data_IF_189971926266
#
_entry.id   IF_189971926266
#
_cell.length_a   1.000
_cell.length_b   1.000
_cell.length_c   1.000
_cell.angle_alpha   90.00
_cell.angle_beta   90.00
_cell.angle_gamma   90.00
#
_symmetry.space_group_name_H-M   'P 1'
#
loop_
_entity.id
_entity.type
_entity.pdbx_description
1 polymer ?
#
# COMPACT_ATOMS: atom_id res chain seq x y z
N UNK A 1 -74.68 -12.45 16.07
CA UNK A 1 -74.96 -12.46 14.69
C UNK A 1 -73.16 -12.47 14.05
N UNK A 2 -73.52 -13.53 13.27
CA UNK A 2 -72.46 -13.63 12.24
C UNK A 2 -70.75 -13.04 12.08
N UNK A 3 -69.68 -14.21 11.59
CA UNK A 3 -68.37 -13.82 11.51
C UNK A 3 -67.85 -12.91 10.22
N UNK A 4 -66.88 -13.04 9.87
CA UNK A 4 -65.82 -13.99 9.24
C UNK A 4 -64.71 -13.79 9.37
N UNK A 5 -63.63 -14.86 10.00
CA UNK A 5 -62.43 -15.23 8.96
C UNK A 5 -61.31 -14.15 8.69
N UNK A 6 -60.02 -15.04 9.02
CA UNK A 6 -59.39 -16.34 7.87
C UNK A 6 -58.58 -16.87 8.74
N UNK A 7 -57.53 -17.95 8.64
CA UNK A 7 -57.39 -19.22 7.71
C UNK A 7 -56.94 -20.82 7.91
N UNK A 8 -57.40 -21.75 7.58
CA UNK A 8 -57.14 -23.20 8.00
C UNK A 8 -55.88 -23.41 7.10
N UNK A 9 -55.00 -24.28 7.73
CA UNK A 9 -55.01 -25.56 7.02
C UNK A 9 -53.75 -26.37 7.87
N UNK A 10 -54.16 -27.15 8.63
CA UNK A 10 -53.66 -28.63 8.83
C UNK A 10 -53.14 -29.43 7.94
N UNK A 11 -52.29 -30.34 8.23
CA UNK A 11 -51.95 -30.72 7.70
C UNK A 11 -50.44 -31.59 7.83
N UNK A 12 -50.61 -32.88 8.28
CA UNK A 12 -50.61 -34.00 7.93
C UNK A 12 -50.21 -34.82 8.88
N UNK A 13 -50.50 -35.91 9.35
CA UNK A 13 -50.29 -37.80 9.70
C UNK A 13 -49.13 -38.04 11.21
N UNK A 14 -49.88 -38.11 11.98
CA UNK A 14 -49.09 -39.19 13.03
C UNK A 14 -48.64 -40.30 12.46
N UNK A 15 -47.66 -40.73 11.85
CA UNK A 15 -46.87 -42.33 11.84
C UNK A 15 -46.05 -42.45 13.30
N UNK A 16 -46.71 -43.17 14.30
CA UNK A 16 -45.39 -43.96 15.67
C UNK A 16 -45.39 -45.20 14.72
N UNK A 17 -43.72 -45.18 14.24
CA UNK A 17 -43.09 -46.22 14.59
C UNK A 17 -42.14 -46.16 15.43
N UNK A 18 -42.21 -47.39 16.14
CA UNK A 18 -41.00 -47.47 17.38
C UNK A 18 -39.94 -48.49 16.59
N UNK A 19 -39.03 -47.82 16.89
CA UNK A 19 -37.56 -49.20 15.72
C UNK A 19 -36.46 -48.27 16.13
N UNK A 20 -35.45 -49.09 17.30
CA UNK A 20 -34.33 -48.27 17.54
C UNK A 20 -33.43 -48.37 16.23
N UNK A 21 -32.95 -47.67 15.42
CA UNK A 21 -32.09 -47.60 14.56
C UNK A 21 -31.52 -46.44 14.16
N UNK A 22 -30.96 -46.07 14.90
CA UNK A 22 -30.38 -44.61 14.87
C UNK A 22 -29.42 -44.75 13.31
N UNK A 23 -30.17 -44.32 12.40
CA UNK A 23 -29.35 -44.26 11.14
C UNK A 23 -28.03 -43.89 11.01
N UNK A 24 -26.62 -44.86 10.55
CA UNK A 24 -25.28 -45.70 10.20
C UNK A 24 -24.90 -44.14 10.44
N UNK A 25 -25.37 -43.27 9.54
CA UNK A 25 -24.85 -42.18 9.35
C UNK A 25 -25.06 -40.88 10.28
N UNK A 26 -25.85 -41.04 11.17
CA UNK A 26 -26.48 -40.19 12.08
C UNK A 26 -25.19 -39.93 13.03
N UNK A 27 -24.94 -38.06 13.97
CA UNK A 27 -24.04 -37.05 14.14
C UNK A 27 -24.01 -36.79 15.02
N UNK A 28 -23.34 -36.45 16.20
CA UNK A 28 -23.46 -35.75 17.73
C UNK A 28 -23.96 -34.24 16.77
N UNK A 29 -24.11 -33.54 17.76
CA UNK A 29 -24.52 -31.96 17.39
C UNK A 29 -22.92 -31.54 17.43
N UNK A 30 -22.20 -30.65 16.75
CA UNK A 30 -20.96 -30.16 17.03
C UNK A 30 -20.60 -29.94 17.96
N UNK A 31 -19.22 -29.59 18.46
CA UNK A 31 -18.32 -29.46 19.48
C UNK A 31 -18.05 -28.09 19.57
N UNK A 32 -17.63 -27.28 20.11
CA UNK A 32 -16.93 -25.84 19.75
C UNK A 32 -16.52 -25.84 19.14
N UNK A 33 -16.20 -24.49 18.70
CA UNK A 33 -14.48 -24.27 17.83
C UNK A 33 -13.94 -24.22 18.84
N UNK A 34 -12.56 -24.25 18.73
CA UNK A 34 -11.17 -24.32 19.14
C UNK A 34 -10.99 -22.99 19.16
N UNK A 35 -9.71 -22.88 19.96
CA UNK A 35 -9.15 -21.25 19.36
C UNK A 35 -8.99 -21.25 18.14
N UNK A 36 -8.33 -19.87 17.57
CA UNK A 36 -7.44 -19.70 16.19
C UNK A 36 -6.28 -20.54 16.70
N UNK A 37 -5.77 -21.13 15.46
CA UNK A 37 -4.40 -21.84 15.55
C UNK A 37 -3.09 -21.08 15.46
N UNK A 38 -3.61 -19.50 14.91
CA UNK A 38 -2.49 -18.55 14.83
C UNK A 38 -3.81 -17.35 15.80
N UNK A 39 -2.38 -17.20 16.48
CA UNK A 39 -2.39 -15.90 17.36
C UNK A 39 -2.72 -14.37 16.67
N UNK A 40 -2.22 -14.21 16.17
CA UNK A 40 -1.65 -13.52 14.69
C UNK A 40 -1.87 -13.87 13.07
N UNK A 41 -2.33 -12.31 12.17
CA UNK A 41 -2.67 -12.98 11.11
C UNK A 41 -3.54 -13.80 10.80
N UNK A 42 -3.72 -15.10 9.31
CA UNK A 42 -4.49 -15.41 9.36
C UNK A 42 -4.24 -17.38 9.79
N UNK A 43 -5.40 -17.61 10.57
CA UNK A 43 -5.49 -18.75 11.32
C UNK A 43 -6.56 -19.54 10.59
N UNK A 44 -6.43 -20.88 11.46
CA UNK A 44 -8.16 -21.35 11.76
C UNK A 44 -8.58 -22.26 12.75
N UNK A 45 -9.81 -21.94 12.64
CA UNK A 45 -10.51 -22.39 13.80
C UNK A 45 -11.08 -23.84 13.83
N UNK A 46 -11.08 -25.07 14.25
CA UNK A 46 -11.92 -26.57 14.38
C UNK A 46 -12.80 -26.68 15.26
N UNK A 47 -13.65 -27.42 14.49
CA UNK A 47 -14.96 -28.16 15.55
C UNK A 47 -14.76 -29.74 14.91
N UNK A 48 -14.75 -30.52 16.05
CA UNK A 48 -15.38 -31.93 15.90
C UNK A 48 -16.90 -32.49 16.10
N UNK A 49 -17.11 -32.94 15.19
CA UNK A 49 -18.38 -34.19 15.76
C UNK A 49 -18.31 -35.95 15.43
N UNK A 50 -18.53 -36.49 16.20
CA UNK A 50 -18.31 -37.62 16.02
C UNK A 50 -19.92 -38.61 15.23
N UNK A 51 -19.30 -39.95 14.81
CA UNK A 51 -20.86 -40.78 14.13
C UNK A 51 -21.73 -41.42 15.85
N UNK A 52 -22.42 -41.09 16.13
CA UNK A 52 -23.40 -42.07 16.99
C UNK A 52 -23.09 -43.56 16.94
N UNK A 53 -22.81 -44.01 15.40
CA UNK A 53 -22.91 -45.41 15.56
C UNK A 53 -21.26 -45.61 14.82
N UNK A 54 -20.58 -46.89 15.42
CA UNK A 54 -18.83 -46.44 14.68
C UNK A 54 -18.78 -47.31 13.54
N UNK A 55 -20.31 -47.64 12.93
CA UNK A 55 -19.97 -48.14 11.43
C UNK A 55 -20.42 -47.27 10.43
N UNK A 56 -20.17 -45.70 11.42
CA UNK A 56 -20.62 -44.70 10.18
C UNK A 56 -19.62 -44.01 9.69
N UNK A 57 -18.29 -44.00 9.88
CA UNK A 57 -17.17 -44.33 10.18
C UNK A 57 -16.83 -44.51 8.47
N UNK A 58 -16.97 -46.10 8.24
CA UNK A 58 -16.67 -46.78 7.12
C UNK A 58 -18.10 -46.67 5.99
N UNK A 59 -18.93 -46.74 6.78
CA UNK A 59 -20.19 -46.55 5.71
C UNK A 59 -20.55 -45.04 5.18
N UNK A 60 -20.26 -44.21 5.45
CA UNK A 60 -20.30 -42.95 5.19
C UNK A 60 -19.47 -41.58 5.21
N UNK A 61 -18.81 -41.91 4.31
CA UNK A 61 -17.32 -41.27 3.88
C UNK A 61 -17.40 -40.09 3.52
N UNK A 62 -18.58 -39.77 3.24
CA UNK A 62 -19.35 -38.26 2.76
C UNK A 62 -19.74 -37.77 3.13
N UNK A 63 -19.59 -38.11 4.66
CA UNK A 63 -20.53 -36.86 5.61
C UNK A 63 -18.62 -36.75 6.63
N UNK A 64 -18.89 -35.21 7.22
CA UNK A 64 -17.70 -34.49 7.31
C UNK A 64 -17.86 -34.94 9.09
N UNK A 65 -16.51 -35.63 9.88
CA UNK A 65 -16.62 -35.22 11.28
C UNK A 65 -15.84 -33.93 12.01
N UNK A 66 -15.35 -33.48 10.84
CA UNK A 66 -14.32 -31.79 11.57
C UNK A 66 -14.26 -31.09 10.22
N UNK A 67 -15.07 -29.74 10.74
CA UNK A 67 -15.04 -28.45 9.83
C UNK A 67 -14.37 -27.93 10.22
N UNK A 68 -13.55 -27.20 9.16
CA UNK A 68 -12.09 -25.88 9.46
C UNK A 68 -12.72 -24.67 9.00
N UNK A 69 -12.85 -23.58 9.61
CA UNK A 69 -13.06 -22.33 9.46
C UNK A 69 -11.92 -21.11 9.39
N UNK A 70 -11.83 -20.46 8.49
CA UNK A 70 -10.55 -19.21 8.83
C UNK A 70 -11.13 -18.59 10.20
N UNK A 71 -10.27 -17.98 10.51
CA UNK A 71 -10.20 -16.90 11.44
C UNK A 71 -9.09 -15.73 11.31
N UNK A 72 -9.47 -14.62 11.77
CA UNK A 72 -8.74 -13.26 11.43
C UNK A 72 -7.74 -13.10 12.99
N UNK A 73 -6.61 -12.76 13.30
CA UNK A 73 -5.97 -12.38 14.40
C UNK A 73 -5.68 -10.93 13.46
N UNK A 74 -4.88 -10.37 15.02
CA UNK A 74 -4.65 -8.71 14.36
C UNK A 74 -3.01 -9.05 13.48
N UNK A 75 -2.73 -7.97 12.45
CA UNK A 75 -1.66 -8.33 12.11
C UNK A 75 -0.41 -9.05 12.93
N UNK A 76 0.46 -9.82 12.52
CA UNK A 76 1.58 -10.09 12.82
C UNK A 76 2.62 -9.07 13.00
N UNK A 77 3.38 -8.71 14.28
CA UNK A 77 4.25 -7.69 14.32
C UNK A 77 5.31 -8.13 13.90
N UNK A 78 5.55 -9.54 13.30
CA UNK A 78 6.51 -10.05 12.66
C UNK A 78 6.67 -9.90 11.29
N UNK A 79 5.72 -9.60 10.41
CA UNK A 79 5.40 -9.24 8.74
C UNK A 79 6.92 -8.23 8.47
N UNK A 80 8.07 -8.58 8.87
CA UNK A 80 8.68 -8.23 7.32
C UNK A 80 8.19 -7.93 6.41
N UNK A 81 7.60 -7.24 5.36
CA UNK A 81 7.06 -8.04 4.30
C UNK A 81 8.39 -8.34 3.80
N UNK A 82 8.07 -9.59 3.68
CA UNK A 82 9.27 -10.85 2.93
C UNK A 82 8.62 -10.23 1.57
N UNK A 83 10.17 -9.24 1.16
CA UNK A 83 10.04 -9.11 -0.40
C UNK A 83 10.58 -10.68 -0.48
N UNK A 84 9.67 -11.34 -1.17
CA UNK A 84 9.99 -12.67 -1.44
C UNK A 84 11.08 -12.77 -2.41
N UNK A 85 12.64 -12.53 -2.08
CA UNK A 85 13.72 -12.81 -2.64
C UNK A 85 13.82 -14.00 -3.56
N UNK A 86 13.28 -13.05 -5.16
CA UNK A 86 13.09 -14.45 -5.73
C UNK A 86 14.56 -14.94 -6.26
N UNK A 87 14.59 -15.99 -5.56
CA UNK A 87 15.79 -16.61 -5.87
C UNK A 87 16.17 -16.92 -7.31
N UNK A 88 15.64 -17.10 -8.68
CA UNK A 88 16.08 -16.62 -9.78
C UNK A 88 16.80 -15.24 -10.19
N UNK A 89 16.08 -14.43 -9.29
CA UNK A 89 16.90 -12.98 -9.60
C UNK A 89 17.05 -12.29 -8.45
N UNK A 90 18.21 -13.08 -7.78
CA UNK A 90 18.44 -11.97 -6.46
C UNK A 90 19.05 -10.44 -6.89
N UNK A 91 18.73 -9.14 -5.89
CA UNK A 91 18.97 -8.10 -5.89
C UNK A 91 20.03 -8.11 -5.10
N UNK A 92 20.50 -6.73 -4.81
CA UNK A 92 21.26 -6.25 -3.55
C UNK A 92 20.08 -5.58 -2.76
N UNK A 93 20.29 -5.13 -1.73
CA UNK A 93 19.33 -4.13 -1.22
C UNK A 93 19.43 -3.39 -1.69
N UNK A 94 18.13 -2.15 -1.43
CA UNK A 94 18.16 -0.82 -2.08
C UNK A 94 19.03 -0.14 -1.63
N UNK A 95 19.20 1.32 -2.00
CA UNK A 95 20.05 2.22 -2.27
C UNK A 95 19.07 3.05 -1.30
N UNK A 96 19.99 3.85 -0.22
CA UNK A 96 19.32 5.53 0.19
C UNK A 96 18.27 5.75 -1.24
N UNK A 97 17.25 7.14 -0.73
CA UNK A 97 16.32 7.48 -1.83
C UNK A 97 17.28 9.03 -2.06
N UNK A 98 17.42 9.04 -3.11
CA UNK A 98 18.06 10.56 -3.77
C UNK A 98 17.41 11.61 -2.71
N UNK A 99 17.97 12.83 -2.94
CA UNK A 99 17.18 14.08 -2.94
C UNK A 99 16.09 14.11 -3.58
N UNK A 100 15.42 15.28 -3.06
CA UNK A 100 13.92 15.74 -3.66
C UNK A 100 14.44 16.35 -5.05
N UNK A 101 14.04 15.54 -6.19
CA UNK A 101 14.00 16.53 -7.83
C UNK A 101 13.40 17.70 -8.10
N UNK A 102 13.01 18.28 -6.68
CA UNK A 102 12.24 19.91 -6.59
C UNK A 102 12.90 20.36 -5.32
N UNK A 103 13.51 21.38 -5.02
CA UNK A 103 13.71 21.99 -4.08
C UNK A 103 12.43 22.97 -3.51
N UNK A 104 11.31 23.22 -4.04
CA UNK A 104 10.20 23.61 -3.72
C UNK A 104 8.94 22.87 -4.33
N UNK A 105 7.72 22.73 -3.38
CA UNK A 105 6.44 22.02 -3.93
C UNK A 105 6.70 20.68 -4.45
N UNK A 106 5.98 20.00 -5.35
CA UNK A 106 5.79 18.51 -5.19
C UNK A 106 7.09 18.22 -6.40
N UNK A 107 8.00 17.40 -5.89
CA UNK A 107 9.25 16.57 -6.84
C UNK A 107 9.27 14.57 -6.00
N UNK A 108 9.76 14.44 -6.68
CA UNK A 108 9.95 13.13 -6.82
C UNK A 108 10.99 12.57 -6.81
N UNK A 109 11.51 11.81 -5.35
CA UNK A 109 12.70 11.17 -5.49
C UNK A 109 13.13 9.47 -5.69
N UNK A 110 13.79 9.37 -6.22
CA UNK A 110 14.11 8.08 -6.45
C UNK A 110 15.47 7.10 -5.80
N UNK A 111 15.32 6.10 -5.86
CA UNK A 111 16.41 4.53 -5.37
C UNK A 111 16.35 3.63 -6.16
N UNK A 112 17.55 3.00 -6.42
CA UNK A 112 17.98 1.88 -7.05
C UNK A 112 18.09 1.00 -6.58
N UNK A 113 18.17 -0.65 -7.16
CA UNK A 113 19.07 -1.86 -6.91
C UNK A 113 19.29 -2.19 -8.21
N UNK A 114 20.71 -3.44 -7.66
CA UNK A 114 20.95 -4.18 -8.74
C UNK A 114 21.02 -5.62 -9.08
N UNK A 115 20.44 -6.15 -9.77
CA UNK A 115 20.49 -7.62 -10.29
C UNK A 115 22.34 -8.34 -10.08
N UNK A 116 21.85 -9.27 -8.90
CA UNK A 116 23.47 -9.97 -8.86
C UNK A 116 23.53 -11.22 -9.70
N UNK A 117 22.68 -11.62 -10.87
CA UNK A 117 23.08 -12.12 -11.94
C UNK A 117 23.42 -12.21 -12.99
N UNK A 118 23.91 -13.04 -13.45
CA UNK A 118 24.86 -12.85 -15.19
C UNK A 118 24.00 -12.08 -15.81
N UNK A 119 24.66 -11.49 -17.12
CA UNK A 119 24.64 -10.89 -18.18
C UNK A 119 23.29 -11.65 -18.85
N UNK A 120 23.12 -12.53 -19.24
CA UNK A 120 22.14 -13.64 -20.04
C UNK A 120 20.73 -13.70 -19.31
N UNK A 121 20.65 -13.49 -17.71
CA UNK A 121 19.52 -13.41 -17.24
C UNK A 121 19.10 -12.31 -16.66
N UNK A 122 19.79 -10.99 -17.47
CA UNK A 122 19.50 -9.69 -16.55
C UNK A 122 18.08 -8.88 -17.22
N UNK A 123 18.03 -9.29 -18.56
CA UNK A 123 16.81 -8.79 -19.39
C UNK A 123 16.05 -9.85 -19.09
N UNK A 124 15.96 -10.76 -18.65
CA UNK A 124 14.45 -11.96 -18.11
C UNK A 124 14.40 -11.59 -16.40
N UNK A 125 15.03 -11.26 -15.84
CA UNK A 125 14.97 -10.41 -14.66
C UNK A 125 14.33 -9.49 -14.60
N UNK A 126 14.48 -8.37 -15.24
CA UNK A 126 14.12 -7.03 -15.18
C UNK A 126 13.42 -6.73 -15.82
N UNK A 127 12.33 -7.81 -16.43
CA UNK A 127 10.81 -7.68 -17.02
C UNK A 127 9.98 -8.25 -15.73
N UNK A 128 10.55 -8.63 -14.65
CA UNK A 128 10.26 -9.47 -12.91
C UNK A 128 10.39 -8.75 -12.44
N UNK A 129 11.29 -7.82 -12.25
CA UNK A 129 11.63 -6.97 -10.87
C UNK A 129 11.48 -5.66 -11.10
N UNK A 130 11.02 -4.84 -10.30
CA UNK A 130 11.33 -3.36 -10.19
C UNK A 130 12.79 -2.98 -9.68
N UNK A 131 13.73 -2.24 -10.77
CA UNK A 131 14.97 -2.27 -10.12
C UNK A 131 14.82 -0.42 -9.77
N UNK A 132 14.44 0.27 -10.32
CA UNK A 132 14.10 1.70 -10.13
C UNK A 132 12.88 1.95 -9.34
N UNK A 133 12.57 2.47 -8.15
CA UNK A 133 11.67 2.64 -7.51
C UNK A 133 11.43 4.38 -7.61
N UNK A 134 10.07 4.80 -7.56
CA UNK A 134 10.09 6.30 -7.41
C UNK A 134 9.06 6.84 -6.44
N UNK A 135 9.29 7.37 -5.83
CA UNK A 135 8.36 8.21 -4.78
C UNK A 135 8.29 9.85 -4.73
N UNK A 136 6.67 10.10 -4.57
CA UNK A 136 6.53 11.55 -4.28
C UNK A 136 7.71 12.27 -2.93
N UNK A 137 7.58 13.40 -2.80
CA UNK A 137 8.57 13.79 -1.97
C UNK A 137 7.95 15.97 -2.03
N UNK A 138 8.22 16.64 -0.86
CA UNK A 138 8.17 17.76 -0.94
C UNK A 138 9.01 18.24 0.10
N UNK A 139 10.11 18.91 -0.51
CA UNK A 139 10.89 19.67 0.72
C UNK A 139 10.44 20.91 1.08
N UNK A 140 10.46 21.77 0.46
CA UNK A 140 9.53 22.81 0.99
C UNK A 140 8.44 23.03 0.10
N UNK A 141 7.25 23.70 1.14
CA UNK A 141 5.84 23.12 0.52
C UNK A 141 5.22 24.43 -0.42
N UNK A 142 5.94 25.23 -0.49
CA UNK A 142 6.01 26.39 -1.52
C UNK A 142 6.75 27.26 -2.38
N UNK A 143 6.60 27.08 -3.65
CA UNK A 143 6.92 27.36 -5.11
C UNK A 143 7.33 29.04 -4.56
N UNK A 144 6.31 29.71 -3.87
CA UNK A 144 6.41 31.64 -3.97
C UNK A 144 8.11 31.65 -3.57
N UNK A 145 9.30 31.42 -4.52
CA UNK A 145 9.85 32.83 -4.20
C UNK A 145 8.78 34.17 -4.03
N UNK A 146 9.34 34.88 -3.32
CA UNK A 146 8.96 36.22 -3.20
C UNK A 146 8.71 36.54 -4.83
N UNK A 147 7.57 36.40 -5.69
CA UNK A 147 7.93 36.89 -6.94
C UNK A 147 7.52 37.54 -7.93
N UNK A 148 7.77 38.88 -7.28
CA UNK A 148 7.56 40.17 -7.96
C UNK A 148 8.48 41.61 -7.04
N UNK A 149 9.50 41.21 -6.41
CA UNK A 149 10.02 41.96 -5.89
C UNK A 149 11.01 42.73 -7.10
N UNK A 150 10.79 43.93 -7.34
CA UNK A 150 11.59 44.64 -7.80
C UNK A 150 12.88 44.37 -7.97
N UNK A 151 14.00 44.48 -8.83
CA UNK A 151 15.57 44.12 -8.78
C UNK A 151 15.50 44.99 -9.46
N UNK A 152 17.16 45.54 -9.56
CA UNK A 152 17.77 46.40 -10.14
C UNK A 152 19.05 45.80 -10.98
N UNK A 153 18.85 46.56 -12.02
CA UNK A 153 20.21 45.92 -13.20
C UNK A 153 20.84 47.34 -13.63
N UNK A 154 21.77 47.12 -13.86
CA UNK A 154 22.59 48.41 -14.53
C UNK A 154 22.47 48.29 -15.81
N UNK A 155 21.96 49.27 -16.46
CA UNK A 155 21.98 49.84 -17.75
C UNK A 155 23.58 50.31 -18.20
N UNK A 156 24.00 49.98 -18.78
CA UNK A 156 24.86 50.77 -19.90
C UNK A 156 24.99 51.82 -20.61
N UNK A 157 24.03 51.38 -21.24
CA UNK A 157 23.33 52.86 -22.63
C UNK A 157 22.69 53.95 -21.31
N UNK A 158 22.00 53.88 -20.80
CA UNK A 158 21.49 54.83 -19.39
C UNK A 158 22.88 55.34 -19.01
N UNK A 159 23.64 54.32 -18.34
CA UNK A 159 24.73 54.44 -17.46
C UNK A 159 24.14 54.63 -15.97
N UNK A 160 23.53 53.71 -15.79
CA UNK A 160 22.27 53.75 -14.41
C UNK A 160 21.64 52.84 -14.03
N UNK A 161 21.12 52.68 -12.77
CA UNK A 161 20.76 51.27 -12.31
C UNK A 161 19.05 51.56 -12.77
N UNK A 162 18.53 50.56 -13.76
CA UNK A 162 17.25 50.58 -13.63
C UNK A 162 16.64 49.12 -12.88
N UNK A 163 14.99 49.93 -12.86
CA UNK A 163 13.99 48.73 -12.19
C UNK A 163 13.76 47.87 -13.07
N UNK A 164 13.37 46.27 -12.85
CA UNK A 164 13.16 45.14 -13.31
C UNK A 164 12.68 44.37 -12.86
N UNK A 165 11.42 43.56 -13.36
CA UNK A 165 11.05 42.73 -12.39
C UNK A 165 11.38 41.42 -12.46
N UNK A 166 12.04 40.47 -11.57
CA UNK A 166 12.69 39.52 -11.97
C UNK A 166 11.89 38.04 -11.33
N UNK A 167 11.95 37.44 -11.98
CA UNK A 167 10.78 36.22 -12.11
C UNK A 167 11.78 34.81 -11.23
N UNK A 168 12.70 35.25 -10.04
CA UNK A 168 13.34 34.38 -9.52
C UNK A 168 14.50 33.09 -10.20
N UNK A 169 14.18 33.09 -11.47
CA UNK A 169 15.05 31.87 -11.82
C UNK A 169 16.05 32.51 -12.74
N UNK A 170 17.48 31.59 -12.83
CA UNK A 170 18.06 31.63 -14.02
C UNK A 170 18.66 33.39 -14.10
N UNK A 171 18.97 34.49 -13.23
CA UNK A 171 19.68 35.49 -13.21
C UNK A 171 20.79 35.59 -13.65
N UNK A 172 21.56 36.66 -13.78
CA UNK A 172 22.62 36.83 -14.39
C UNK A 172 23.26 37.71 -12.94
N UNK A 173 24.83 38.35 -13.21
CA UNK A 173 25.22 38.69 -11.91
C UNK A 173 24.76 40.46 -11.87
N UNK A 174 23.72 40.58 -12.70
CA UNK A 174 23.15 42.14 -12.49
C UNK A 174 21.92 42.03 -12.58
N UNK A 175 21.95 41.76 -11.09
CA UNK A 175 20.73 41.24 -10.25
C UNK A 175 20.45 41.73 -9.19
N UNK A 176 20.48 43.05 -8.89
CA UNK A 176 20.42 43.47 -7.06
C UNK A 176 19.54 43.99 -6.93
N UNK A 177 19.02 43.70 -4.92
CA UNK A 177 18.13 44.04 -4.35
C UNK A 177 17.65 44.86 -4.62
N UNK A 178 18.54 46.04 -3.97
CA UNK A 178 18.54 47.92 -3.73
C UNK A 178 19.77 48.70 -5.11
N UNK A 179 18.77 49.71 -5.41
CA UNK A 179 19.21 51.03 -6.39
C UNK A 179 21.04 51.00 -6.27
N UNK A 180 21.08 51.29 -4.74
CA UNK A 180 22.61 51.22 -3.99
C UNK A 180 23.46 50.62 -4.35
N UNK A 181 23.23 49.06 -3.87
CA UNK A 181 24.06 48.02 -3.94
C UNK A 181 24.35 48.06 -5.96
N UNK A 182 23.57 47.85 -7.07
CA UNK A 182 23.79 48.05 -8.03
C UNK A 182 24.81 49.17 -8.40
N UNK A 183 24.56 50.24 -8.25
CA UNK A 183 25.32 51.26 -8.33
C UNK A 183 26.74 51.45 -7.68
N UNK A 184 26.63 51.05 -6.35
CA UNK A 184 28.36 50.54 -5.76
C UNK A 184 29.16 49.59 -6.35
N UNK A 185 28.18 48.58 -7.12
CA UNK A 185 29.12 47.41 -7.84
C UNK A 185 29.08 47.97 -9.17
N UNK A 186 28.86 48.72 -10.19
CA UNK A 186 28.68 49.07 -11.49
C UNK A 186 28.61 50.34 -12.02
N UNK A 187 29.14 51.03 -10.86
CA UNK A 187 29.21 52.38 -11.22
C UNK A 187 31.07 53.08 -11.50
N UNK A 188 31.90 52.22 -11.37
CA UNK A 188 32.93 52.09 -11.83
C UNK A 188 33.23 52.02 -13.37
N UNK A 189 32.12 52.00 -14.11
CA UNK A 189 32.19 51.95 -15.85
C UNK A 189 32.42 53.99 -15.54
N UNK A 190 33.22 54.23 -15.18
CA UNK A 190 34.31 55.37 -16.07
C UNK A 190 34.91 55.09 -16.59
N UNK A 191 35.22 55.23 -18.05
CA UNK A 191 36.03 55.12 -18.82
C UNK A 191 37.48 56.12 -19.35
N UNK A 192 38.73 55.38 -18.85
CA UNK A 192 39.93 55.86 -19.57
C UNK A 192 39.72 55.93 -21.15
#
# INVERSE_FOLDING_TARGET
MRLPFPVSRIGLQESLDAGPGVSVCSTSPWGPWSSCSESCGVGFKMRNRFFVDNMGMKKCPHVTTVEKEKCMGPPCTGVQTVEVKDHMCPTTDWSDWSPCSAFCGKGVKFRQRLLLVLPELQEKCQSRIELIQQAPCIDTPDCTFDMATGRWHFDASALTCVQFVYGGCRGNQNNFLTFEECLNTCAVVKGE
#
